data_IF_819211265930
#
_entry.id   IF_819211265930
#
_cell.length_a   1.000
_cell.length_b   1.000
_cell.length_c   1.000
_cell.angle_alpha   90.00
_cell.angle_beta   90.00
_cell.angle_gamma   90.00
#
_symmetry.space_group_name_H-M   'P 1'
#
loop_
_entity.id
_entity.type
_entity.pdbx_description
1 polymer ?
#
# COMPACT_ATOMS: atom_id res chain seq x y z
N UNK A 1 58.70 -16.09 -26.18
CA UNK A 1 57.80 -17.31 -26.63
C UNK A 1 57.39 -17.85 -25.56
N UNK A 2 56.31 -17.35 -24.87
CA UNK A 2 54.71 -17.61 -24.87
C UNK A 2 54.47 -19.24 -24.35
N UNK A 3 53.46 -19.36 -23.27
CA UNK A 3 52.65 -18.69 -22.88
C UNK A 3 51.93 -19.28 -21.38
N UNK A 4 51.33 -18.77 -20.80
CA UNK A 4 50.27 -19.69 -19.55
C UNK A 4 49.38 -20.15 -19.99
N UNK A 5 48.55 -21.80 -19.80
CA UNK A 5 48.00 -22.13 -20.06
C UNK A 5 47.13 -23.33 -18.71
N UNK A 6 45.73 -22.35 -18.54
CA UNK A 6 45.65 -23.13 -16.88
C UNK A 6 45.12 -24.65 -17.21
N UNK A 7 45.15 -25.27 -16.04
CA UNK A 7 44.64 -26.64 -16.01
C UNK A 7 43.34 -26.76 -15.83
N UNK A 8 42.75 -27.42 -16.58
CA UNK A 8 41.52 -27.89 -16.75
C UNK A 8 41.57 -28.22 -15.17
N UNK A 9 40.71 -27.36 -13.97
CA UNK A 9 40.26 -27.82 -12.55
C UNK A 9 38.73 -28.23 -12.92
N UNK A 10 39.42 -29.43 -13.11
CA UNK A 10 38.13 -30.28 -12.33
C UNK A 10 37.87 -30.02 -10.71
N UNK A 11 36.90 -28.87 -10.75
CA UNK A 11 35.82 -29.33 -9.38
C UNK A 11 35.21 -30.43 -9.29
N UNK A 12 35.73 -31.61 -9.72
CA UNK A 12 34.49 -32.83 -8.59
C UNK A 12 33.85 -32.05 -7.35
N UNK A 13 32.66 -32.19 -7.00
CA UNK A 13 32.05 -32.23 -5.61
C UNK A 13 32.01 -33.37 -5.69
N UNK A 14 33.18 -33.90 -4.58
CA UNK A 14 33.08 -35.41 -3.58
C UNK A 14 31.59 -35.75 -3.12
N UNK A 15 31.04 -35.69 -3.18
CA UNK A 15 30.22 -36.03 -2.08
C UNK A 15 28.60 -36.90 -3.05
N UNK A 16 28.50 -36.21 -3.77
CA UNK A 16 27.51 -36.75 -4.45
C UNK A 16 25.55 -37.21 -4.21
N UNK A 17 25.60 -35.87 -3.61
CA UNK A 17 24.14 -35.45 -2.56
C UNK A 17 23.45 -34.87 -3.65
N UNK A 18 22.67 -35.60 -4.57
CA UNK A 18 21.02 -35.13 -4.55
C UNK A 18 20.01 -35.14 -3.79
N UNK A 19 19.53 -34.48 -3.50
CA UNK A 19 18.44 -34.29 -2.40
C UNK A 19 17.69 -35.23 -3.18
N UNK A 20 17.36 -35.99 -2.66
CA UNK A 20 15.79 -36.92 -2.73
C UNK A 20 15.74 -37.33 -1.25
N UNK A 21 14.55 -37.64 -0.80
CA UNK A 21 13.69 -37.77 0.25
C UNK A 21 14.16 -37.75 1.84
N UNK A 22 14.50 -36.61 2.13
CA UNK A 22 14.36 -35.56 3.30
C UNK A 22 15.18 -36.48 4.63
N UNK A 23 16.32 -36.87 4.45
CA UNK A 23 17.40 -36.92 5.33
C UNK A 23 18.56 -36.00 5.53
N UNK A 24 18.51 -35.59 6.40
CA UNK A 24 19.49 -34.34 6.47
C UNK A 24 21.24 -34.65 7.19
N UNK A 25 22.30 -34.61 6.51
CA UNK A 25 23.76 -34.74 7.58
C UNK A 25 24.32 -33.47 7.85
N UNK A 26 24.85 -33.85 9.10
CA UNK A 26 25.36 -32.84 10.13
C UNK A 26 26.44 -31.78 9.59
N UNK A 27 26.52 -31.22 9.85
CA UNK A 27 27.87 -29.69 9.80
C UNK A 27 27.95 -28.34 8.37
N UNK A 28 26.16 -28.38 8.58
CA UNK A 28 25.90 -26.62 8.53
C UNK A 28 24.84 -26.38 9.15
N UNK A 29 24.97 -25.48 9.80
CA UNK A 29 23.74 -24.76 10.52
C UNK A 29 23.10 -23.78 9.35
N UNK A 30 22.53 -24.32 8.59
CA UNK A 30 21.29 -23.56 7.71
C UNK A 30 19.86 -24.02 8.16
N UNK A 31 19.22 -23.49 9.04
CA UNK A 31 17.72 -23.78 8.92
C UNK A 31 17.24 -23.93 7.26
N UNK A 32 16.97 -25.11 7.12
CA UNK A 32 15.76 -25.37 5.87
C UNK A 32 14.05 -24.67 7.02
N UNK A 33 14.43 -23.35 6.64
CA UNK A 33 13.29 -22.70 7.50
C UNK A 33 12.00 -23.11 6.81
N UNK A 34 10.93 -24.04 6.94
CA UNK A 34 9.95 -24.53 6.03
C UNK A 34 9.34 -23.03 6.55
N UNK A 35 9.03 -22.08 7.42
CA UNK A 35 8.44 -20.95 7.44
C UNK A 35 9.33 -19.91 5.89
N UNK A 36 9.78 -20.34 4.93
CA UNK A 36 9.91 -19.73 3.94
C UNK A 36 8.96 -19.62 2.92
N UNK A 37 8.37 -20.67 2.85
CA UNK A 37 7.48 -20.77 1.71
C UNK A 37 5.98 -19.90 1.35
N UNK A 38 4.99 -19.17 2.71
CA UNK A 38 4.68 -17.94 2.04
C UNK A 38 5.23 -16.54 1.28
N UNK A 39 6.76 -16.55 2.59
CA UNK A 39 7.71 -15.28 2.41
C UNK A 39 8.56 -15.65 1.18
N UNK A 40 8.82 -16.46 0.95
CA UNK A 40 9.44 -16.83 -0.64
C UNK A 40 8.39 -16.69 -1.75
N UNK A 41 7.09 -16.56 -1.91
CA UNK A 41 5.80 -16.32 -2.70
C UNK A 41 5.64 -14.80 -2.44
N UNK A 42 5.79 -14.10 -1.54
CA UNK A 42 5.96 -12.97 -1.66
C UNK A 42 6.78 -11.95 -2.44
N UNK A 43 8.18 -12.54 -2.25
CA UNK A 43 9.52 -11.81 -2.46
C UNK A 43 9.48 -12.51 -4.19
N UNK A 44 8.86 -13.59 -4.81
CA UNK A 44 8.74 -13.81 -5.72
C UNK A 44 8.05 -13.35 -6.98
N UNK A 45 6.56 -12.63 -5.85
CA UNK A 45 5.25 -11.36 -6.52
C UNK A 45 5.62 -10.65 -6.82
N UNK A 46 6.19 -9.86 -5.48
CA UNK A 46 6.82 -8.55 -5.49
C UNK A 46 8.14 -8.12 -4.98
N UNK A 47 8.81 -8.76 -6.46
CA UNK A 47 10.15 -8.11 -6.55
C UNK A 47 10.60 -6.81 -6.22
N UNK A 48 11.38 -6.34 -5.25
CA UNK A 48 11.72 -4.74 -4.73
C UNK A 48 11.75 -3.74 -5.90
N UNK A 49 11.97 -4.29 -7.11
CA UNK A 49 11.20 -3.38 -8.22
C UNK A 49 10.49 -3.06 -8.94
N UNK A 50 9.15 -4.10 -8.68
CA UNK A 50 8.04 -3.74 -8.87
C UNK A 50 7.31 -3.10 -7.72
N UNK A 51 7.80 -2.61 -6.84
CA UNK A 51 6.91 -1.89 -5.53
C UNK A 51 6.22 -1.17 -5.74
N UNK A 52 6.88 -0.33 -6.31
CA UNK A 52 6.13 0.90 -6.81
C UNK A 52 4.99 1.46 -8.17
N UNK A 53 5.37 0.16 -8.64
CA UNK A 53 4.28 -0.22 -9.86
C UNK A 53 2.75 -0.53 -9.20
N UNK A 54 3.26 -1.88 -7.67
CA UNK A 54 2.23 -2.36 -7.34
C UNK A 54 1.58 -1.36 -6.12
N UNK A 55 2.29 -0.34 -5.54
CA UNK A 55 1.53 0.29 -4.57
C UNK A 55 1.24 1.75 -6.10
N UNK A 56 1.22 2.09 -7.22
CA UNK A 56 0.45 2.95 -8.05
C UNK A 56 -0.60 2.03 -8.82
N UNK A 57 -0.77 0.96 -9.14
CA UNK A 57 -2.22 -0.13 -9.13
C UNK A 57 -2.83 -0.25 -7.83
N UNK A 58 -2.53 -0.69 -7.33
CA UNK A 58 -3.43 -0.52 -6.20
C UNK A 58 -4.17 0.81 -5.37
N UNK A 59 -3.33 2.17 -5.55
CA UNK A 59 -3.64 3.54 -5.45
C UNK A 59 -4.72 3.85 -6.03
N UNK A 60 -4.28 3.67 -7.67
CA UNK A 60 -5.11 3.84 -8.85
C UNK A 60 -6.96 2.96 -8.47
N UNK A 61 -6.65 1.49 -8.42
CA UNK A 61 -7.50 0.53 -8.01
C UNK A 61 -8.73 1.10 -7.30
N UNK A 62 -7.90 1.92 -5.80
CA UNK A 62 -8.99 2.59 -5.11
C UNK A 62 -9.66 4.20 -5.43
N UNK A 63 -8.63 4.74 -5.75
CA UNK A 63 -9.64 5.75 -6.57
C UNK A 63 -10.67 5.90 -7.00
N UNK A 64 -10.33 4.46 -8.38
CA UNK A 64 -11.37 4.37 -9.63
C UNK A 64 -12.85 3.96 -8.60
N UNK A 65 -12.35 2.95 -7.56
CA UNK A 65 -13.43 2.61 -6.74
C UNK A 65 -14.32 3.54 -6.01
N UNK A 66 -13.51 4.30 -5.49
CA UNK A 66 -14.34 5.40 -4.99
C UNK A 66 -15.21 6.73 -5.73
N UNK A 67 -14.28 6.91 -7.44
CA UNK A 67 -15.24 7.92 -7.90
C UNK A 67 -16.44 7.16 -8.24
N UNK A 68 -16.08 5.83 -8.71
CA UNK A 68 -17.31 5.08 -9.25
C UNK A 68 -18.33 4.49 -8.15
N UNK A 69 -17.90 4.48 -6.57
CA UNK A 69 -19.06 5.03 -5.74
C UNK A 69 -19.83 6.14 -5.68
N UNK A 70 -18.99 6.93 -6.07
CA UNK A 70 -19.69 8.87 -6.13
C UNK A 70 -20.58 9.27 -7.20
N UNK A 71 -19.55 9.01 -8.45
CA UNK A 71 -20.35 9.59 -9.58
C UNK A 71 -21.53 7.75 -10.46
N UNK A 72 -20.90 6.78 -10.02
CA UNK A 72 -21.55 5.75 -10.63
C UNK A 72 -23.01 5.13 -9.28
N UNK A 73 -23.03 5.26 -8.29
CA UNK A 73 -23.84 4.42 -7.49
C UNK A 73 -24.38 5.83 -6.66
N UNK A 74 -24.00 7.21 -6.95
CA UNK A 74 -24.10 8.94 -6.43
C UNK A 74 -24.14 8.67 -4.78
N UNK A 75 -22.84 8.10 -4.03
CA UNK A 75 -22.58 8.25 -2.58
C UNK A 75 -22.01 9.87 -2.46
N UNK A 76 -22.71 10.54 -1.77
CA UNK A 76 -22.25 11.83 -1.92
C UNK A 76 -21.00 12.12 -0.85
N UNK A 77 -19.64 12.22 -1.24
CA UNK A 77 -18.27 12.12 -0.01
C UNK A 77 -18.73 12.97 1.31
N UNK A 78 -18.41 13.02 2.72
CA UNK A 78 -18.38 13.45 3.64
C UNK A 78 -16.69 14.11 3.73
N UNK A 79 -16.77 15.06 4.58
CA UNK A 79 -15.27 15.59 4.79
C UNK A 79 -13.96 14.98 4.86
N UNK A 80 -14.63 13.59 6.12
CA UNK A 80 -13.37 13.04 6.44
C UNK A 80 -12.81 12.05 5.03
N UNK A 81 -14.23 11.44 4.27
CA UNK A 81 -14.10 11.10 3.08
C UNK A 81 -13.19 11.33 2.09
N UNK A 82 -13.21 12.92 2.11
CA UNK A 82 -12.53 13.30 0.78
C UNK A 82 -10.77 13.28 1.62
N UNK A 83 -10.51 13.49 2.99
CA UNK A 83 -9.53 13.78 3.64
C UNK A 83 -8.86 12.02 3.52
N UNK A 84 -9.76 10.99 3.54
CA UNK A 84 -8.82 10.15 3.04
C UNK A 84 -8.39 9.68 1.61
N UNK A 85 -9.15 10.26 0.67
CA UNK A 85 -8.28 10.32 -0.81
C UNK A 85 -7.29 10.80 -1.21
N UNK A 86 -6.59 11.60 -0.19
CA UNK A 86 -5.83 12.65 -0.29
C UNK A 86 -4.46 11.74 -0.19
N UNK A 87 -4.37 11.22 0.70
CA UNK A 87 -3.12 10.07 0.86
C UNK A 87 -3.37 8.65 0.14
N UNK A 88 -3.86 8.13 -0.78
CA UNK A 88 -3.90 7.57 -2.29
C UNK A 88 -3.29 8.40 -3.10
N UNK A 89 -4.05 9.87 -3.85
CA UNK A 89 -3.34 10.82 -4.58
C UNK A 89 -1.93 11.12 -3.96
N UNK A 90 -1.61 10.85 -3.02
CA UNK A 90 0.09 11.59 -2.58
C UNK A 90 0.67 9.74 -2.77
N UNK A 91 0.43 9.00 -2.46
CA UNK A 91 0.84 7.41 -2.69
C UNK A 91 0.64 7.13 -4.34
N UNK A 92 -0.12 7.30 -5.45
CA UNK A 92 -0.21 7.70 -6.53
C UNK A 92 0.67 8.13 -7.09
N UNK A 93 0.89 9.50 -7.09
CA UNK A 93 2.43 10.70 -7.70
C UNK A 93 3.66 10.10 -7.16
N UNK A 94 3.74 9.66 -5.50
CA UNK A 94 5.38 9.23 -5.35
C UNK A 94 5.34 8.06 -5.93
N UNK A 95 4.02 7.24 -6.52
CA UNK A 95 4.93 5.80 -7.16
C UNK A 95 5.19 6.01 -8.33
N UNK A 96 4.29 6.99 -9.17
CA UNK A 96 4.89 7.56 -10.47
C UNK A 96 6.13 7.79 -10.95
N UNK A 97 6.46 8.60 -9.58
CA UNK A 97 8.10 9.09 -9.72
C UNK A 97 9.17 8.09 -8.98
N UNK A 98 8.61 6.92 -8.72
CA UNK A 98 9.63 5.92 -8.12
C UNK A 98 9.57 5.31 -9.47
N UNK A 99 8.61 4.81 -10.00
CA UNK A 99 8.84 4.26 -11.21
C UNK A 99 9.69 5.14 -12.65
N UNK A 100 9.78 6.22 -12.40
CA UNK A 100 10.29 7.23 -13.64
C UNK A 100 12.03 7.12 -13.42
N UNK A 101 12.11 6.67 -11.85
CA UNK A 101 13.36 6.80 -11.78
C UNK A 101 14.41 5.32 -11.08
N UNK A 102 13.32 4.42 -11.33
CA UNK A 102 13.64 3.00 -11.04
C UNK A 102 14.73 2.52 -11.62
N UNK A 103 15.57 2.75 -13.46
CA UNK A 103 15.95 2.24 -14.17
C UNK A 103 17.72 3.15 -14.02
N UNK A 104 17.48 4.53 -13.59
CA UNK A 104 18.54 5.34 -13.12
C UNK A 104 19.27 5.40 -11.60
N UNK A 105 18.02 5.65 -10.37
CA UNK A 105 18.66 5.48 -9.24
C UNK A 105 18.16 4.71 -8.40
N UNK A 106 18.28 3.47 -8.14
CA UNK A 106 17.08 2.19 -7.59
C UNK A 106 16.91 2.69 -6.19
N UNK A 107 18.05 3.19 -5.52
CA UNK A 107 17.74 3.56 -4.21
C UNK A 107 16.81 4.65 -3.98
N UNK A 108 16.89 5.77 -5.11
CA UNK A 108 16.28 7.25 -5.06
C UNK A 108 14.89 6.25 -4.99
N UNK A 109 14.26 5.93 -5.58
CA UNK A 109 13.41 4.85 -6.03
C UNK A 109 12.68 3.93 -4.74
N UNK A 110 13.75 3.68 -4.57
CA UNK A 110 13.43 2.69 -3.01
C UNK A 110 12.86 3.93 -1.98
N UNK A 111 13.53 4.82 -1.19
CA UNK A 111 13.15 5.47 -0.79
C UNK A 111 11.30 6.52 -1.23
N UNK A 112 11.51 7.13 -2.15
CA UNK A 112 10.20 7.38 -3.06
C UNK A 112 9.21 6.26 -2.16
N UNK A 113 9.16 4.84 -2.68
CA UNK A 113 8.16 3.94 -2.59
C UNK A 113 8.09 4.04 -0.66
N UNK A 114 9.39 4.31 0.04
CA UNK A 114 8.82 4.29 1.82
C UNK A 114 8.04 5.56 1.78
N UNK A 115 8.27 6.44 1.39
CA UNK A 115 7.58 7.70 1.27
C UNK A 115 5.87 7.64 1.05
N UNK A 116 5.61 6.86 0.04
CA UNK A 116 4.47 6.34 -0.46
C UNK A 116 3.96 5.34 0.49
N UNK A 117 4.33 4.62 1.44
CA UNK A 117 3.91 3.93 2.36
C UNK A 117 3.56 4.52 3.28
N UNK A 118 4.45 5.43 3.69
CA UNK A 118 4.04 6.70 5.19
C UNK A 118 2.95 7.40 4.84
N UNK A 119 2.87 7.68 3.51
CA UNK A 119 1.47 8.72 3.20
C UNK A 119 0.14 7.57 3.25
N UNK A 120 0.24 6.16 2.85
CA UNK A 120 -0.97 5.30 2.78
C UNK A 120 -1.07 4.61 4.48
N UNK A 121 0.29 4.90 4.93
CA UNK A 121 0.04 4.69 6.75
C UNK A 121 -0.65 6.04 7.20
N UNK A 122 -0.40 6.94 6.77
CA UNK A 122 -1.09 8.37 7.73
C UNK A 122 -3.07 8.04 7.20
N UNK A 123 -3.11 7.64 6.07
CA UNK A 123 -4.58 7.24 5.37
C UNK A 123 -5.35 5.85 5.96
N UNK A 124 -4.23 5.21 6.81
CA UNK A 124 -4.94 3.55 7.91
C UNK A 124 -5.25 4.37 8.90
N UNK A 125 -4.16 5.70 9.64
CA UNK A 125 -4.96 6.59 10.67
C UNK A 125 -6.18 6.86 10.72
N UNK A 126 -6.09 7.73 9.48
CA UNK A 126 -7.85 8.64 9.35
C UNK A 126 -8.68 7.53 8.93
N UNK A 127 -8.38 6.26 8.20
CA UNK A 127 -9.38 5.71 7.63
C UNK A 127 -9.82 4.74 9.92
N UNK A 128 -9.33 5.00 10.41
CA UNK A 128 -9.54 3.97 11.89
C UNK A 128 -10.42 5.39 12.47
N UNK A 129 -9.81 6.43 12.47
CA UNK A 129 -10.43 7.21 13.00
C UNK A 129 -11.71 7.71 12.32
N UNK A 130 -12.29 7.62 11.06
CA UNK A 130 -13.14 8.03 10.64
C UNK A 130 -13.87 6.76 11.02
N UNK A 131 -13.63 5.52 10.71
CA UNK A 131 -14.64 4.34 11.25
C UNK A 131 -15.06 4.09 12.82
N UNK A 132 -14.07 4.92 13.73
CA UNK A 132 -14.45 5.02 15.19
C UNK A 132 -15.62 6.07 15.32
N UNK A 133 -15.03 6.86 14.10
CA UNK A 133 -16.21 8.13 14.62
C UNK A 133 -17.87 7.56 14.08
N UNK A 134 -17.83 6.50 12.86
CA UNK A 134 -19.48 6.06 12.87
C UNK A 134 -19.58 4.84 13.94
N UNK A 135 -18.62 4.53 14.25
CA UNK A 135 -18.74 3.47 15.50
C UNK A 135 -19.05 3.78 16.70
N UNK A 136 -19.46 5.66 16.62
CA UNK A 136 -19.54 6.40 17.83
C UNK A 136 -18.19 6.02 19.29
N UNK A 137 -17.09 5.71 18.85
CA UNK A 137 -16.00 5.88 19.58
C UNK A 137 -15.71 7.07 20.23
N UNK A 138 -15.38 7.79 19.41
CA UNK A 138 -15.17 9.52 19.27
C UNK A 138 -16.04 10.36 18.24
N UNK A 139 -15.67 11.44 19.09
CA UNK A 139 -16.76 12.37 18.34
C UNK A 139 -15.68 13.11 16.87
N UNK A 140 -16.65 13.30 15.53
CA UNK A 140 -16.18 13.88 14.53
C UNK A 140 -15.60 15.31 14.81
N UNK A 141 -14.87 15.66 13.74
CA UNK A 141 -14.39 16.15 13.89
C UNK A 141 -15.38 17.96 14.13
N UNK A 142 -15.02 18.59 13.90
CA UNK A 142 -15.76 20.08 13.97
C UNK A 142 -16.54 20.59 12.81
N UNK A 143 -15.36 20.26 11.95
CA UNK A 143 -15.55 20.55 10.38
C UNK A 143 -16.59 19.63 9.60
N UNK A 144 -17.18 18.40 10.17
CA UNK A 144 -18.10 17.38 10.00
C UNK A 144 -19.60 17.37 10.56
N UNK A 145 -20.16 18.28 10.82
CA UNK A 145 -21.23 18.29 10.92
C UNK A 145 -22.22 18.34 9.96
N UNK A 146 -23.02 17.22 9.61
CA UNK A 146 -23.98 17.21 8.64
C UNK A 146 -25.26 17.89 8.38
N UNK A 147 -25.22 19.44 9.07
CA UNK A 147 -25.84 20.05 8.96
C UNK A 147 -24.55 21.65 8.60
N UNK A 148 -24.17 22.27 7.78
CA UNK A 148 -24.07 23.74 8.11
C UNK A 148 -25.41 24.29 8.37
N UNK A 149 -25.53 25.11 9.36
CA UNK A 149 -26.89 25.49 9.59
C UNK A 149 -27.58 25.88 8.47
N UNK A 150 -28.30 25.94 8.33
CA UNK A 150 -29.44 26.13 7.24
C UNK A 150 -29.48 27.41 7.53
N UNK A 151 -29.39 28.36 6.78
CA UNK A 151 -29.25 29.75 7.14
C UNK A 151 -30.71 30.34 6.62
N UNK A 152 -31.29 30.07 8.12
CA UNK A 152 -32.93 30.47 8.31
C UNK A 152 -33.00 31.71 7.71
N UNK A 153 -33.69 31.92 6.54
CA UNK A 153 -33.86 32.88 5.30
C UNK A 153 -33.73 32.92 3.96
N UNK A 154 -34.14 33.92 3.33
CA UNK A 154 -34.30 34.10 1.97
C UNK A 154 -32.90 33.96 1.29
N UNK A 155 -31.98 34.65 2.29
CA UNK A 155 -30.53 34.93 1.23
C UNK A 155 -29.47 33.79 1.61
N UNK A 156 -29.83 32.86 2.85
CA UNK A 156 -29.72 31.75 3.24
C UNK A 156 -29.72 30.70 1.76
N UNK A 157 -31.13 30.38 1.15
CA UNK A 157 -32.08 29.69 0.84
C UNK A 157 -31.24 29.70 -0.86
N UNK A 158 -30.89 31.22 -1.06
CA UNK A 158 -30.27 31.26 -2.49
C UNK A 158 -28.93 30.90 -2.18
N UNK A 159 -27.94 31.25 -1.14
CA UNK A 159 -27.21 30.64 -0.53
C UNK A 159 -26.80 29.09 -0.88
N UNK A 160 -27.56 28.28 -0.11
CA UNK A 160 -27.98 26.57 -0.14
C UNK A 160 -27.72 25.81 -1.86
N UNK A 161 -28.71 27.08 -2.75
CA UNK A 161 -28.89 27.02 -3.82
C UNK A 161 -27.77 26.77 -4.93
N UNK A 162 -26.79 28.27 -4.41
CA UNK A 162 -25.63 28.43 -5.12
C UNK A 162 -24.42 27.41 -4.62
N UNK A 163 -24.72 26.91 -3.40
CA UNK A 163 -23.60 25.92 -3.02
C UNK A 163 -23.50 24.02 -3.22
N UNK A 164 -25.03 23.86 -3.53
CA UNK A 164 -25.16 22.66 -3.69
C UNK A 164 -25.62 22.05 -1.97
N UNK A 165 -26.08 20.54 -2.76
CA UNK A 165 -26.39 20.04 -1.63
C UNK A 165 -26.18 19.93 -0.35
N UNK A 166 -26.27 19.71 0.49
CA UNK A 166 -25.33 20.19 2.07
C UNK A 166 -24.58 18.86 2.12
N UNK A 167 -23.16 18.72 2.81
CA UNK A 167 -22.11 17.60 2.50
C UNK A 167 -22.88 16.85 3.20
N UNK A 168 -22.54 15.68 3.43
CA UNK A 168 -23.56 14.48 4.50
C UNK A 168 -22.28 14.13 5.85
N UNK A 169 -23.16 13.91 7.00
CA UNK A 169 -22.44 13.93 8.32
C UNK A 169 -21.57 12.76 7.82
N UNK A 170 -20.45 12.93 8.90
CA UNK A 170 -19.18 11.64 8.76
C UNK A 170 -19.45 10.73 9.61
N UNK A 171 -20.64 11.13 10.74
CA UNK A 171 -20.94 9.80 11.48
C UNK A 171 -21.67 9.02 10.96
N UNK A 172 -22.65 9.26 10.05
CA UNK A 172 -23.21 8.11 9.22
C UNK A 172 -22.87 7.10 8.56
N UNK A 173 -22.24 6.14 8.05
CA UNK A 173 -21.48 5.63 6.87
C UNK A 173 -22.81 5.73 5.78
N UNK A 174 -21.81 5.93 4.75
CA UNK A 174 -22.79 6.46 3.48
C UNK A 174 -23.15 4.33 3.23
N UNK A 175 -22.26 3.59 3.16
CA UNK A 175 -22.68 1.84 3.03
C UNK A 175 -21.95 1.56 4.01
N UNK A 176 -22.43 -0.01 4.02
CA UNK A 176 -21.81 -0.74 5.19
C UNK A 176 -22.03 -2.52 4.91
N UNK A 177 -21.19 -3.10 5.18
CA UNK A 177 -20.87 -4.62 4.24
C UNK A 177 -20.31 -5.21 5.32
N UNK A 178 -21.41 -6.43 6.05
CA UNK A 178 -21.01 -7.25 7.06
C UNK A 178 -20.90 -6.56 8.31
N UNK A 179 -21.44 -5.25 8.87
CA UNK A 179 -21.08 -4.45 9.65
C UNK A 179 -19.86 -3.71 9.85
N UNK A 180 -19.13 -3.87 8.55
CA UNK A 180 -17.92 -2.74 8.26
C UNK A 180 -18.54 -1.54 7.35
N UNK A 181 -17.99 -0.68 7.56
CA UNK A 181 -18.33 0.68 6.81
C UNK A 181 -17.60 1.01 5.63
N UNK A 182 -17.48 1.60 4.43
CA UNK A 182 -16.70 2.04 4.01
C UNK A 182 -15.35 2.66 4.51
N UNK A 183 -15.32 3.42 5.44
CA UNK A 183 -14.39 3.81 6.36
C UNK A 183 -13.62 2.64 6.57
N UNK A 184 -14.08 1.96 7.45
CA UNK A 184 -13.59 0.69 8.10
C UNK A 184 -12.89 -0.20 7.11
N UNK A 185 -13.34 -0.39 5.44
CA UNK A 185 -12.48 -1.13 4.34
C UNK A 185 -11.50 -0.52 3.87
N UNK A 186 -11.63 1.36 4.12
CA UNK A 186 -10.30 1.81 3.89
C UNK A 186 -9.18 1.99 4.55
N UNK A 187 -9.26 1.68 5.83
CA UNK A 187 -8.64 1.59 7.04
C UNK A 187 -7.32 0.04 6.92
N UNK A 188 -8.62 -1.30 6.63
CA UNK A 188 -8.18 -2.18 6.58
C UNK A 188 -7.19 -2.52 4.93
N UNK A 189 -7.90 -2.27 4.54
CA UNK A 189 -7.21 -1.81 2.84
C UNK A 189 -6.20 -1.06 2.90
N UNK A 190 -5.50 0.05 3.48
CA UNK A 190 -4.66 0.12 3.55
C UNK A 190 -3.37 -0.03 4.74
N UNK A 191 -4.00 -0.77 5.90
CA UNK A 191 -3.14 -1.13 6.96
C UNK A 191 -2.52 -2.48 5.87
N UNK A 192 -3.41 -3.36 4.84
CA UNK A 192 -2.64 -4.12 4.28
C UNK A 192 -1.93 -4.29 3.26
N UNK A 193 -2.23 -2.95 2.51
CA UNK A 193 -1.46 -2.51 1.86
C UNK A 193 0.06 -1.85 2.42
N UNK A 194 -0.13 -1.41 3.58
CA UNK A 194 1.59 -1.04 4.42
C UNK A 194 2.25 -2.44 4.77
N UNK A 195 1.72 -3.11 5.27
CA UNK A 195 2.02 -4.53 6.05
C UNK A 195 2.83 -5.30 4.40
N UNK A 196 1.99 -5.70 3.61
CA UNK A 196 2.67 -6.10 2.54
C UNK A 196 3.81 -5.45 1.76
N UNK A 197 3.45 -4.31 1.57
CA UNK A 197 4.96 -3.70 1.12
C UNK A 197 5.24 -3.19 2.10
N UNK A 198 5.78 -2.85 3.30
CA UNK A 198 7.01 -3.04 4.27
C UNK A 198 7.57 -3.99 4.37
N UNK A 199 6.65 -4.97 4.65
CA UNK A 199 7.58 -6.42 4.48
C UNK A 199 8.26 -6.85 3.28
N UNK A 200 7.49 -6.76 2.03
CA UNK A 200 8.55 -6.58 0.95
C UNK A 200 10.01 -5.71 1.33
N UNK A 201 9.69 -4.33 1.63
CA UNK A 201 10.78 -3.96 1.39
C UNK A 201 11.72 -4.26 2.57
N UNK A 202 11.29 -4.59 3.64
CA UNK A 202 12.58 -4.76 4.54
C UNK A 202 13.06 -6.08 4.42
N UNK A 203 12.53 -7.10 3.64
CA UNK A 203 13.16 -8.30 2.69
C UNK A 203 14.32 -7.87 2.18
N UNK A 204 13.78 -6.92 0.72
CA UNK A 204 14.72 -6.34 0.15
C UNK A 204 16.08 -6.05 0.42
N UNK A 205 15.91 -5.27 1.42
CA UNK A 205 16.81 -4.52 2.40
C UNK A 205 18.04 -5.63 2.69
N UNK A 206 17.57 -6.54 3.18
CA UNK A 206 18.00 -7.78 3.94
C UNK A 206 18.55 -8.61 3.03
N UNK A 207 18.72 -8.45 1.50
CA UNK A 207 19.32 -9.02 0.24
C UNK A 207 20.01 -8.51 -0.58
N UNK A 208 21.65 -8.42 -0.17
CA UNK A 208 22.50 -7.88 -0.67
C UNK A 208 21.93 -8.03 -2.36
N UNK A 209 21.44 -6.71 -3.29
CA UNK A 209 21.33 -6.80 -4.30
C UNK A 209 22.80 -7.29 -5.14
N UNK A 210 23.15 -8.25 -5.84
CA UNK A 210 24.23 -8.16 -7.34
C UNK A 210 23.91 -6.69 -7.90
N UNK A 211 24.27 -5.29 -7.63
CA UNK A 211 24.60 -4.68 -8.23
C UNK A 211 25.06 -4.76 -9.07
N UNK A 212 24.77 -5.59 -10.19
CA UNK A 212 26.00 -5.67 -11.79
C UNK A 212 25.77 -4.12 -12.12
N UNK A 213 27.10 -3.46 -11.99
CA UNK A 213 27.40 -2.17 -12.21
C UNK A 213 27.44 -2.80 -13.80
N UNK A 214 27.14 -2.15 -14.83
CA UNK A 214 27.40 -1.70 -16.08
C UNK A 214 28.81 -1.98 -16.73
#
# INVERSE_FOLDING_TARGET
MEIWGPHPRLYRNPTGLGCRRGICTLDRWLPCDQSDRMTTLLTRLLPPQRIPIALAVCSALVLITVNIFEYGFGYLPCHLCLYQRLPWWIALGLSCVAIMLLKRRGVLSLLISILALVAILIGAGLGAYHAGVEYQFWPGPSGCTGAQALSTGLAGAIQNIQSGPPAPSCGDPAWTLFGISMAGYNFLLSLFVVLVGGLAIWKGLKRPWPLKNP
#
